data_IF_743705483112
#
_entry.id   IF_743705483112
#
_cell.length_a   1.000
_cell.length_b   1.000
_cell.length_c   1.000
_cell.angle_alpha   90.00
_cell.angle_beta   90.00
_cell.angle_gamma   90.00
#
_symmetry.space_group_name_H-M   'P 1'
#
loop_
_entity.id
_entity.type
_entity.pdbx_description
1 polymer ?
#
# COMPACT_ATOMS: atom_id res chain seq x y z
N UNK A 1 -22.48 -11.14 11.22
CA UNK A 1 -22.67 -11.72 10.36
C UNK A 1 -21.42 -12.16 10.02
N UNK A 2 -20.99 -13.65 9.71
CA UNK A 2 -19.74 -14.50 9.23
C UNK A 2 -19.80 -13.95 7.78
N UNK A 3 -19.04 -12.96 7.02
CA UNK A 3 -18.49 -12.98 5.69
C UNK A 3 -17.90 -14.26 5.33
N UNK A 4 -18.05 -15.19 5.07
CA UNK A 4 -17.47 -16.21 4.47
C UNK A 4 -16.93 -15.89 3.44
N UNK A 5 -15.45 -15.77 3.74
CA UNK A 5 -13.97 -15.03 2.95
C UNK A 5 -14.33 -16.21 1.76
N UNK A 6 -14.67 -16.23 0.40
CA UNK A 6 -14.27 -16.91 -0.72
C UNK A 6 -13.25 -16.59 -1.39
N UNK A 7 -12.05 -17.03 -1.43
CA UNK A 7 -11.00 -17.29 -2.71
C UNK A 7 -10.22 -17.97 -2.75
N UNK A 8 -9.72 -18.08 -4.13
CA UNK A 8 -9.14 -19.29 -4.38
C UNK A 8 -8.28 -19.39 -3.81
N UNK A 9 -6.71 -20.86 -3.59
CA UNK A 9 -6.14 -20.78 -2.86
C UNK A 9 -5.05 -20.73 -3.05
N UNK A 10 -4.90 -21.29 -4.56
CA UNK A 10 -3.85 -20.85 -5.80
C UNK A 10 -3.91 -20.66 -6.93
N UNK A 11 -3.45 -21.19 -7.93
CA UNK A 11 -3.63 -20.47 -9.19
C UNK A 11 -4.67 -21.31 -9.90
N UNK A 12 -4.10 -22.77 -9.78
CA UNK A 12 -5.37 -23.69 -10.50
C UNK A 12 -6.98 -23.13 -9.79
N UNK A 13 -7.09 -22.94 -8.69
CA UNK A 13 -8.58 -22.69 -8.05
C UNK A 13 -8.61 -21.39 -8.51
N UNK A 14 -7.65 -20.32 -9.16
CA UNK A 14 -7.58 -18.93 -9.74
C UNK A 14 -8.51 -19.06 -11.00
N UNK A 15 -7.89 -19.74 -11.84
CA UNK A 15 -8.47 -20.44 -13.05
C UNK A 15 -9.63 -20.23 -13.41
N UNK A 16 -9.93 -21.59 -12.35
CA UNK A 16 -10.95 -22.48 -12.56
C UNK A 16 -12.64 -21.35 -11.85
N UNK A 17 -11.78 -20.58 -11.04
CA UNK A 17 -13.00 -19.62 -10.08
C UNK A 17 -13.27 -18.35 -11.44
N UNK A 18 -12.66 -18.22 -12.16
CA UNK A 18 -12.50 -17.03 -12.56
C UNK A 18 -12.13 -16.94 -14.42
N UNK A 19 -13.15 -17.80 -14.95
CA UNK A 19 -12.82 -17.88 -16.56
C UNK A 19 -12.97 -16.70 -17.65
N UNK A 20 -14.14 -16.26 -16.90
CA UNK A 20 -15.13 -15.39 -18.04
C UNK A 20 -15.16 -13.80 -17.38
N UNK A 21 -15.55 -13.19 -18.18
CA UNK A 21 -15.78 -11.22 -17.61
C UNK A 21 -17.12 -11.26 -16.19
N UNK A 22 -18.21 -12.36 -16.73
CA UNK A 22 -19.36 -12.50 -15.87
C UNK A 22 -18.75 -13.08 -14.57
N UNK A 23 -17.94 -14.18 -14.28
CA UNK A 23 -17.41 -14.74 -13.27
C UNK A 23 -16.76 -13.47 -11.94
N UNK A 24 -15.72 -12.39 -12.86
CA UNK A 24 -15.48 -11.19 -12.36
C UNK A 24 -16.67 -10.42 -11.74
N UNK A 25 -17.69 -10.15 -12.63
CA UNK A 25 -18.53 -9.30 -12.94
C UNK A 25 -19.41 -9.76 -11.18
N UNK A 26 -19.78 -11.05 -10.81
CA UNK A 26 -20.72 -11.68 -10.12
C UNK A 26 -19.69 -11.30 -8.75
N UNK A 27 -18.51 -11.80 -8.70
CA UNK A 27 -17.66 -11.91 -7.42
C UNK A 27 -17.15 -10.34 -7.01
N UNK A 28 -16.86 -9.07 -8.06
CA UNK A 28 -17.36 -7.63 -7.93
C UNK A 28 -18.26 -7.09 -6.71
N UNK A 29 -19.31 -8.00 -7.31
CA UNK A 29 -20.84 -7.62 -6.88
C UNK A 29 -20.77 -7.79 -5.44
N UNK A 30 -20.60 -9.00 -4.99
CA UNK A 30 -20.73 -9.58 -3.37
C UNK A 30 -19.14 -9.09 -3.13
N UNK A 31 -18.39 -8.54 -3.27
CA UNK A 31 -17.24 -8.03 -3.07
C UNK A 31 -18.21 -6.23 -1.81
N UNK A 32 -18.67 -5.92 -3.35
CA UNK A 32 -18.87 -4.66 -3.19
C UNK A 32 -19.63 -4.58 -2.63
N UNK A 33 -20.80 -5.39 -2.41
CA UNK A 33 -22.42 -5.48 -2.24
C UNK A 33 -22.23 -7.09 -1.08
N UNK A 34 -21.94 -6.76 0.01
CA UNK A 34 -21.85 -8.07 0.60
C UNK A 34 -23.18 -8.47 1.36
N UNK A 35 -24.45 -6.89 1.49
CA UNK A 35 -25.29 -7.42 2.26
C UNK A 35 -26.25 -7.08 1.20
N UNK A 36 -26.32 -6.97 -0.32
CA UNK A 36 -26.94 -6.81 -0.81
C UNK A 36 -26.81 -5.30 -1.64
N UNK A 37 -27.03 -5.09 -3.01
CA UNK A 37 -27.19 -4.02 -3.67
C UNK A 37 -27.70 -2.62 -2.84
N UNK A 38 -27.51 -1.32 -2.44
CA UNK A 38 -27.79 -0.54 -2.24
C UNK A 38 -27.81 0.69 -3.08
N UNK A 39 -29.13 1.61 -3.98
CA UNK A 39 -28.73 2.58 -4.71
C UNK A 39 -27.88 3.51 -4.36
N UNK A 40 -26.72 4.03 -4.86
CA UNK A 40 -25.76 5.69 -4.46
C UNK A 40 -27.06 6.33 -4.40
N UNK A 41 -28.08 6.60 -4.73
CA UNK A 41 -28.80 7.98 -4.72
C UNK A 41 -30.12 7.62 -4.11
N UNK A 42 -30.76 6.69 -3.88
CA UNK A 42 -32.14 6.63 -2.64
C UNK A 42 -31.94 5.34 -1.60
N UNK A 43 -30.77 4.85 -1.91
CA UNK A 43 -30.63 3.73 -0.83
C UNK A 43 -32.21 2.46 -0.98
N UNK A 44 -32.70 2.58 -2.06
CA UNK A 44 -33.60 1.64 -2.53
C UNK A 44 -32.57 0.29 -2.50
N UNK A 45 -32.86 -1.32 -2.11
CA UNK A 45 -32.26 -2.49 -2.16
C UNK A 45 -33.10 -3.13 -3.67
N UNK A 46 -33.99 -2.55 -4.09
CA UNK A 46 -35.09 -3.62 -5.57
C UNK A 46 -34.14 -2.84 -6.67
N UNK A 47 -33.26 -3.78 -7.30
CA UNK A 47 -33.08 -3.74 -8.84
C UNK A 47 -33.08 -4.55 -9.82
N UNK A 48 -32.68 -4.28 -10.96
CA UNK A 48 -32.85 -5.34 -12.03
C UNK A 48 -31.32 -5.14 -12.57
N UNK A 49 -30.77 -5.99 -13.45
CA UNK A 49 -29.50 -5.92 -14.00
C UNK A 49 -29.52 -6.23 -15.28
N UNK A 50 -29.33 -5.08 -16.49
CA UNK A 50 -29.54 -4.96 -17.63
C UNK A 50 -28.26 -5.65 -18.37
N UNK A 51 -29.10 -5.67 -19.98
CA UNK A 51 -28.03 -6.40 -20.99
C UNK A 51 -26.99 -5.84 -20.83
N UNK A 52 -26.33 -4.80 -20.35
CA UNK A 52 -25.09 -3.95 -20.72
C UNK A 52 -24.34 -4.18 -19.13
N UNK A 53 -24.96 -5.15 -18.23
CA UNK A 53 -24.42 -5.30 -16.96
C UNK A 53 -24.62 -4.41 -16.09
N UNK A 54 -25.72 -2.83 -16.21
CA UNK A 54 -25.95 -2.00 -15.17
C UNK A 54 -26.56 -2.45 -14.31
N UNK A 55 -26.33 -1.54 -13.03
CA UNK A 55 -27.71 -2.14 -11.95
C UNK A 55 -28.51 -1.08 -11.87
N UNK A 56 -29.90 -1.53 -12.18
CA UNK A 56 -30.63 0.12 -12.62
C UNK A 56 -31.88 -0.56 -11.33
N UNK A 57 -31.86 1.06 -10.63
CA UNK A 57 -32.38 0.97 -9.63
C UNK A 57 -33.99 0.91 -9.77
N UNK A 58 -35.17 0.17 -9.46
CA UNK A 58 -36.59 0.56 -9.18
C UNK A 58 -37.16 1.66 -9.27
N UNK A 59 -36.75 2.29 -8.29
CA UNK A 59 -37.51 3.56 -7.44
C UNK A 59 -36.89 4.67 -8.36
N UNK A 60 -35.61 4.97 -8.23
CA UNK A 60 -35.03 6.21 -8.81
C UNK A 60 -34.75 6.04 -10.61
N UNK A 61 -34.56 5.11 -10.97
CA UNK A 61 -34.11 4.73 -12.25
C UNK A 61 -32.72 5.08 -12.53
N UNK A 62 -31.80 5.33 -11.77
CA UNK A 62 -30.29 5.56 -11.43
C UNK A 62 -29.72 4.15 -11.55
N UNK A 63 -28.78 4.49 -12.80
CA UNK A 63 -28.49 3.25 -13.50
C UNK A 63 -26.57 3.13 -12.90
N UNK A 64 -26.37 2.08 -12.16
CA UNK A 64 -25.00 2.40 -11.55
C UNK A 64 -24.20 1.33 -11.89
N UNK A 65 -23.20 1.22 -12.13
CA UNK A 65 -21.87 0.67 -12.82
C UNK A 65 -21.28 -0.35 -11.74
N UNK A 66 -20.94 -1.35 -11.54
CA UNK A 66 -19.60 -2.08 -10.74
C UNK A 66 -18.51 -1.51 -10.30
N UNK A 67 -17.78 -1.29 -11.81
CA UNK A 67 -16.72 -0.30 -11.50
C UNK A 67 -17.29 0.80 -11.38
N UNK A 68 -18.28 1.78 -11.15
CA UNK A 68 -18.35 3.07 -10.75
C UNK A 68 -17.43 3.46 -9.90
N UNK A 69 -17.16 4.77 -8.96
CA UNK A 69 -16.27 4.97 -7.89
C UNK A 69 -15.48 3.71 -7.14
N UNK A 70 -14.41 3.08 -8.11
CA UNK A 70 -14.15 2.53 -7.84
C UNK A 70 -12.13 2.59 -8.64
N UNK A 71 -11.02 2.02 -8.38
CA UNK A 71 -9.96 1.35 -9.24
C UNK A 71 -10.36 1.19 -10.99
N UNK A 72 -11.52 0.52 -10.69
CA UNK A 72 -12.00 -0.01 -11.99
C UNK A 72 -12.71 0.91 -13.12
N UNK A 73 -13.11 2.33 -12.43
CA UNK A 73 -13.45 3.14 -13.24
C UNK A 73 -13.47 3.86 -14.31
N UNK A 74 -14.07 3.34 -15.73
CA UNK A 74 -14.34 3.99 -16.46
C UNK A 74 -13.31 3.05 -17.43
N UNK A 75 -12.90 1.75 -16.74
CA UNK A 75 -11.91 0.62 -17.96
C UNK A 75 -12.60 0.16 -19.00
N UNK A 76 -11.83 0.62 -19.46
CA UNK A 76 -11.76 -0.24 -21.17
C UNK A 76 -11.46 -1.44 -21.41
N UNK A 77 -10.59 -2.37 -20.53
CA UNK A 77 -9.94 -3.82 -20.22
C UNK A 77 -11.24 -4.51 -19.95
N UNK A 78 -11.29 -5.82 -20.36
CA UNK A 78 -12.00 -6.78 -19.02
C UNK A 78 -11.59 -6.72 -17.98
N UNK A 79 -12.46 -6.87 -17.23
CA UNK A 79 -12.65 -7.60 -15.68
C UNK A 79 -11.22 -8.46 -15.51
N UNK A 80 -11.32 -9.49 -15.79
CA UNK A 80 -10.81 -10.77 -16.27
C UNK A 80 -9.25 -10.30 -16.75
N UNK A 81 -8.67 -9.26 -17.18
CA UNK A 81 -7.50 -9.07 -17.62
C UNK A 81 -6.88 -8.19 -16.14
N UNK A 82 -7.91 -7.34 -15.39
CA UNK A 82 -7.75 -6.94 -14.20
C UNK A 82 -7.32 -7.97 -12.95
N UNK A 83 -8.08 -9.01 -12.97
CA UNK A 83 -7.72 -9.87 -12.07
C UNK A 83 -6.67 -11.12 -12.14
N UNK A 84 -6.22 -11.53 -13.60
CA UNK A 84 -5.05 -12.25 -13.46
C UNK A 84 -4.12 -11.20 -13.09
N UNK A 85 -3.78 -9.82 -13.66
CA UNK A 85 -3.55 -8.88 -13.12
C UNK A 85 -3.29 -8.46 -11.37
N UNK A 86 -3.81 -8.86 -10.86
CA UNK A 86 -3.75 -8.93 -9.75
C UNK A 86 -3.90 -10.03 -8.54
N UNK A 87 -3.86 -11.19 -9.29
CA UNK A 87 -3.58 -12.37 -8.82
C UNK A 87 -1.81 -12.24 -9.40
N UNK A 88 -1.16 -11.78 -10.61
CA UNK A 88 0.17 -12.26 -10.63
C UNK A 88 1.16 -10.62 -9.79
N UNK A 89 0.49 -9.42 -9.55
CA UNK A 89 1.06 -8.99 -8.39
C UNK A 89 1.25 -8.94 -7.15
N UNK A 90 0.30 -9.86 -6.82
CA UNK A 90 0.11 -10.32 -5.45
C UNK A 90 0.95 -12.11 -4.84
N UNK A 91 1.35 -12.48 -6.36
CA UNK A 91 2.03 -13.31 -6.48
C UNK A 91 3.33 -13.23 -6.09
N UNK A 92 3.81 -12.40 -6.80
CA UNK A 92 5.46 -11.93 -6.88
C UNK A 92 5.89 -11.05 -5.54
N UNK A 93 6.61 -11.84 -5.09
CA UNK A 93 7.31 -11.58 -3.63
C UNK A 93 8.42 -10.31 -3.89
N UNK A 94 8.98 -10.24 -5.00
CA UNK A 94 9.51 -8.84 -5.28
C UNK A 94 8.93 -8.35 -5.63
N UNK A 95 8.18 -7.82 -5.95
CA UNK A 95 7.11 -6.74 -6.47
C UNK A 95 7.64 -6.18 -8.35
N UNK A 96 6.60 -5.88 -8.59
CA UNK A 96 5.98 -5.59 -10.02
C UNK A 96 6.51 -4.58 -10.63
N UNK A 97 7.82 -4.52 -11.95
CA UNK A 97 8.02 -3.36 -12.76
C UNK A 97 7.02 -3.32 -13.51
N UNK A 98 6.50 -1.91 -13.91
CA UNK A 98 5.95 -1.91 -15.05
C UNK A 98 6.11 -2.18 -16.28
N UNK A 99 7.35 -1.91 -16.63
CA UNK A 99 7.84 -2.86 -18.15
C UNK A 99 7.88 -4.27 -17.63
N UNK A 100 8.20 -4.99 -16.48
CA UNK A 100 7.76 -6.37 -16.40
C UNK A 100 6.31 -7.12 -16.92
N UNK A 101 5.63 -5.89 -16.08
CA UNK A 101 3.63 -6.01 -16.46
C UNK A 101 3.64 -6.05 -17.92
N UNK A 102 4.59 -4.70 -18.85
CA UNK A 102 3.82 -4.41 -19.65
C UNK A 102 4.14 -5.66 -20.95
N UNK A 103 5.30 -5.94 -20.41
CA UNK A 103 6.19 -7.19 -21.89
C UNK A 103 5.01 -8.94 -21.60
N UNK A 104 4.64 -8.58 -20.15
CA UNK A 104 4.32 -10.35 -19.93
C UNK A 104 3.07 -10.39 -20.17
N UNK A 105 2.59 -9.00 -19.68
CA UNK A 105 0.57 -8.80 -20.60
C UNK A 105 0.50 -8.72 -21.75
N UNK A 106 1.23 -8.02 -22.54
CA UNK A 106 0.87 -7.89 -23.46
C UNK A 106 0.37 -6.46 -24.07
N UNK A 107 0.83 -5.78 -23.30
CA UNK A 107 0.25 -3.76 -23.17
C UNK A 107 0.94 -3.30 -23.90
N UNK A 108 0.36 -3.06 -24.67
CA UNK A 108 0.60 -1.64 -26.03
C UNK A 108 1.32 -0.36 -25.45
N UNK A 109 1.33 0.08 -24.36
CA UNK A 109 1.99 1.04 -23.94
C UNK A 109 2.44 0.66 -22.19
N UNK A 110 3.79 1.30 -22.07
CA UNK A 110 4.38 1.14 -20.77
C UNK A 110 3.45 2.25 -19.62
N UNK A 111 3.33 3.21 -20.00
CA UNK A 111 1.99 4.17 -19.36
C UNK A 111 0.77 3.79 -19.19
N UNK A 112 0.39 2.54 -19.70
CA UNK A 112 -0.78 1.92 -19.33
C UNK A 112 -0.47 0.93 -18.26
N UNK A 113 0.38 0.02 -18.46
CA UNK A 113 0.92 -0.81 -17.18
C UNK A 113 1.42 0.10 -15.86
N UNK A 114 2.29 0.61 -15.95
CA UNK A 114 2.19 1.84 -15.21
C UNK A 114 1.28 2.66 -14.20
N UNK A 115 0.30 2.97 -15.20
CA UNK A 115 -0.85 3.31 -14.24
C UNK A 115 -1.77 2.75 -13.64
N UNK A 116 -2.03 1.12 -14.02
CA UNK A 116 -2.66 0.37 -13.46
C UNK A 116 -1.86 -0.20 -12.19
N UNK A 117 -0.64 -0.35 -12.46
CA UNK A 117 0.32 -0.70 -11.26
C UNK A 117 0.14 0.23 -10.03
N UNK A 118 -0.29 1.54 -10.45
CA UNK A 118 -0.28 2.88 -9.63
C UNK A 118 -1.53 2.84 -9.00
N UNK A 119 -2.24 2.20 -9.79
CA UNK A 119 -4.08 2.05 -9.46
C UNK A 119 -4.25 0.79 -8.17
N UNK A 120 -3.30 -0.43 -8.41
CA UNK A 120 -3.29 -0.99 -7.19
C UNK A 120 -2.51 -0.98 -6.09
N UNK A 121 -1.51 0.20 -6.51
CA UNK A 121 -0.90 0.49 -5.40
C UNK A 121 -1.68 1.38 -4.37
N UNK A 122 -2.61 2.11 -4.65
CA UNK A 122 -3.71 2.92 -4.32
C UNK A 122 -4.34 1.93 -3.37
N UNK A 123 -4.99 0.83 -3.98
CA UNK A 123 -5.73 -0.22 -2.80
C UNK A 123 -4.64 -1.09 -2.26
N UNK A 124 -3.37 -0.64 -2.11
CA UNK A 124 -2.64 -1.84 -1.07
C UNK A 124 -2.65 -1.40 0.21
N UNK A 125 -3.20 0.04 0.20
CA UNK A 125 -3.64 0.60 1.79
C UNK A 125 -4.77 0.53 2.11
N UNK A 126 -5.28 -0.12 3.32
CA UNK A 126 -6.40 -0.58 3.69
C UNK A 126 -6.65 0.89 4.77
N UNK A 127 -8.03 1.64 4.69
CA UNK A 127 -8.27 2.46 5.46
C UNK A 127 -8.66 2.65 6.91
N UNK A 128 -8.50 2.75 7.67
CA UNK A 128 -8.21 2.08 9.24
C UNK A 128 -7.76 0.95 9.48
N UNK A 129 -6.72 0.66 8.94
CA UNK A 129 -5.79 -0.62 9.16
C UNK A 129 -5.57 -0.16 10.32
N UNK A 130 -5.46 -1.34 11.48
CA UNK A 130 -4.48 -1.66 12.76
C UNK A 130 -3.66 -0.73 12.70
N UNK A 131 -3.34 0.08 14.20
CA UNK A 131 -2.01 0.09 14.53
C UNK A 131 -1.14 -0.19 14.75
N UNK A 132 0.03 -0.30 14.17
CA UNK A 132 1.18 -1.28 15.02
C UNK A 132 1.41 -0.92 16.38
N UNK A 133 1.57 -2.09 17.31
CA UNK A 133 1.08 -2.18 18.61
C UNK A 133 2.46 -2.95 19.23
N UNK A 134 3.05 -2.95 20.53
CA UNK A 134 4.09 -3.15 21.24
C UNK A 134 4.99 -2.38 21.35
N UNK A 135 5.97 -3.09 21.23
CA UNK A 135 7.67 -2.29 20.85
C UNK A 135 7.68 -1.94 19.34
N UNK A 136 8.12 -0.24 19.30
CA UNK A 136 8.38 -0.06 17.56
C UNK A 136 9.13 0.75 17.56
N UNK A 137 10.46 0.40 16.84
CA UNK A 137 11.46 0.79 16.43
C UNK A 137 10.95 2.05 15.48
N UNK A 138 11.46 3.27 15.45
CA UNK A 138 11.31 4.87 14.32
C UNK A 138 12.34 5.19 14.06
N UNK A 139 12.37 5.59 12.85
CA UNK A 139 13.39 6.30 12.44
C UNK A 139 13.64 7.22 11.22
N UNK A 140 14.04 7.78 10.64
CA UNK A 140 14.12 8.87 9.51
C UNK A 140 15.32 8.54 8.51
N UNK A 141 14.92 7.68 7.33
CA UNK A 141 15.51 7.71 6.11
C UNK A 141 15.61 8.51 5.03
N UNK A 142 16.32 8.87 3.97
CA UNK A 142 16.69 9.48 2.86
C UNK A 142 16.42 8.70 1.50
N UNK A 143 15.52 8.44 0.95
CA UNK A 143 14.87 7.27 -0.28
C UNK A 143 14.81 8.43 -1.83
N UNK A 144 15.63 7.90 -2.82
CA UNK A 144 15.53 8.05 -3.38
C UNK A 144 16.62 9.45 -4.08
N UNK A 145 16.59 10.15 -5.48
CA UNK A 145 17.93 11.08 -5.45
C UNK A 145 18.80 10.45 -6.59
N UNK A 146 19.74 11.39 -7.44
CA UNK A 146 20.90 10.95 -7.68
C UNK A 146 22.34 11.04 -7.04
N UNK A 147 23.03 9.81 -6.71
CA UNK A 147 24.31 9.82 -6.10
C UNK A 147 24.85 11.12 -6.97
N UNK A 148 25.09 12.42 -6.74
CA UNK A 148 26.12 12.71 -7.46
C UNK A 148 27.30 12.91 -6.95
N UNK A 149 28.28 11.96 -7.26
CA UNK A 149 29.37 12.11 -6.48
C UNK A 149 29.86 12.31 -4.92
N UNK A 150 30.95 12.47 -4.63
CA UNK A 150 31.62 12.77 -3.23
C UNK A 150 30.93 14.43 -2.41
N UNK A 151 29.69 13.82 -2.72
CA UNK A 151 28.89 15.10 -2.15
C UNK A 151 28.55 14.70 -0.92
N UNK A 152 27.96 15.89 0.08
CA UNK A 152 27.14 16.14 1.34
C UNK A 152 26.87 14.88 1.57
N UNK A 153 26.72 13.52 2.94
CA UNK A 153 26.46 12.80 2.79
C UNK A 153 25.18 13.15 4.13
N UNK A 154 23.73 12.82 4.24
CA UNK A 154 23.04 12.71 5.10
C UNK A 154 21.82 13.99 4.35
N UNK A 155 21.51 14.85 5.64
CA UNK A 155 20.50 15.46 5.60
C UNK A 155 20.19 16.46 4.23
N UNK A 156 21.60 17.45 4.24
CA UNK A 156 21.67 18.03 2.94
C UNK A 156 21.65 17.84 1.93
N UNK A 157 21.59 16.49 1.70
CA UNK A 157 21.79 16.08 -0.08
C UNK A 157 19.94 16.52 -0.51
N UNK A 158 19.71 17.32 -1.61
CA UNK A 158 19.06 18.11 -1.86
C UNK A 158 17.85 17.70 -2.85
N UNK A 159 18.34 16.03 -3.36
CA UNK A 159 17.20 15.00 -4.11
C UNK A 159 16.28 14.07 -4.23
N UNK A 160 17.14 14.17 -2.26
CA UNK A 160 16.45 12.98 -1.42
C UNK A 160 15.13 13.39 -0.51
N UNK A 161 14.28 12.22 -1.06
CA UNK A 161 12.93 12.49 -0.19
C UNK A 161 13.26 11.97 1.49
N UNK A 162 13.16 12.62 2.49
CA UNK A 162 12.77 12.19 3.58
C UNK A 162 11.85 11.56 4.02
N UNK A 163 11.53 10.32 4.73
CA UNK A 163 11.03 9.53 4.45
C UNK A 163 10.84 8.97 6.07
N UNK A 164 9.90 8.95 7.79
CA UNK A 164 9.61 8.43 8.75
C UNK A 164 9.25 6.61 8.57
N UNK A 165 9.85 5.80 9.29
CA UNK A 165 9.98 4.49 9.03
C UNK A 165 9.62 3.81 10.64
N UNK A 166 8.51 3.09 10.58
CA UNK A 166 8.29 2.71 12.03
C UNK A 166 8.28 1.28 11.62
N UNK A 167 8.41 0.13 12.60
CA UNK A 167 8.73 -0.86 12.67
C UNK A 167 8.67 -2.01 14.02
N UNK A 168 7.47 -3.16 13.83
CA UNK A 168 7.58 -3.46 15.38
C UNK A 168 8.68 -4.69 15.59
N UNK A 169 9.09 -4.35 16.52
CA UNK A 169 10.12 -5.46 16.91
C UNK A 169 9.30 -6.35 17.82
N UNK A 170 9.66 -7.44 16.78
CA UNK A 170 9.18 -9.14 17.47
C UNK A 170 10.36 -10.10 17.93
N UNK A 171 11.03 -9.67 19.54
CA UNK A 171 12.26 -10.54 19.23
C UNK A 171 13.49 -10.15 18.23
N UNK A 172 13.39 -10.98 17.40
CA UNK A 172 14.83 -10.84 16.35
C UNK A 172 13.59 -10.69 15.09
N UNK A 173 12.77 -10.51 15.18
CA UNK A 173 12.11 -10.92 13.68
C UNK A 173 11.18 -8.98 13.48
N UNK A 174 10.91 -8.85 12.77
CA UNK A 174 10.55 -7.78 12.41
C UNK A 174 8.68 -7.76 11.97
N UNK A 175 8.05 -7.31 12.97
CA UNK A 175 6.57 -7.14 12.61
C UNK A 175 6.02 -6.13 11.28
N UNK A 176 5.30 -5.91 11.62
CA UNK A 176 4.47 -4.69 10.61
C UNK A 176 5.40 -3.10 10.05
N UNK A 177 4.95 -2.77 9.18
CA UNK A 177 5.89 -1.62 9.04
C UNK A 177 5.28 -0.47 8.44
N UNK A 178 5.49 0.36 8.94
CA UNK A 178 4.77 2.04 8.29
C UNK A 178 5.79 2.88 7.29
N UNK A 179 5.55 3.66 6.80
CA UNK A 179 6.01 4.57 5.95
C UNK A 179 5.69 5.86 5.60
N UNK A 180 5.76 7.12 6.17
CA UNK A 180 5.42 7.92 5.50
C UNK A 180 6.29 9.21 5.00
N UNK A 181 5.88 10.44 3.67
CA UNK A 181 6.95 11.38 3.24
C UNK A 181 6.71 12.32 4.11
N UNK A 182 7.63 12.78 4.69
CA UNK A 182 7.38 14.03 5.49
C UNK A 182 8.57 15.14 4.91
N UNK A 183 8.05 16.21 4.61
CA UNK A 183 8.60 17.85 4.04
C UNK A 183 9.97 18.00 4.79
N UNK A 184 9.79 18.09 6.29
CA UNK A 184 10.55 18.66 7.34
C UNK A 184 10.61 17.61 8.67
N UNK A 185 11.48 17.06 9.03
CA UNK A 185 11.69 16.72 10.07
C UNK A 185 11.66 17.42 11.20
N UNK A 186 10.10 17.92 11.64
CA UNK A 186 9.68 18.46 12.48
C UNK A 186 8.85 17.55 13.97
N UNK A 187 9.20 18.11 15.38
CA UNK A 187 8.69 17.43 16.23
C UNK A 187 7.28 17.13 15.63
N UNK A 188 6.50 17.85 15.04
CA UNK A 188 5.11 17.78 14.75
C UNK A 188 4.58 16.81 14.09
N UNK A 189 5.25 16.72 13.09
CA UNK A 189 5.20 15.87 11.53
C UNK A 189 5.37 13.95 12.11
N UNK A 190 6.14 14.18 12.90
CA UNK A 190 6.93 13.10 13.59
C UNK A 190 6.05 12.63 14.53
N UNK A 191 5.40 13.28 15.24
CA UNK A 191 4.63 13.05 16.15
C UNK A 191 3.01 12.85 15.57
N UNK A 192 2.72 13.32 15.05
CA UNK A 192 1.21 13.17 14.48
C UNK A 192 1.66 11.67 13.50
N UNK A 193 3.16 10.98 12.90
CA UNK A 193 3.28 10.20 12.04
C UNK A 193 2.50 8.68 13.28
N UNK A 194 3.32 9.07 14.59
CA UNK A 194 3.00 8.22 15.09
C UNK A 194 1.59 8.28 16.02
N UNK A 195 0.79 9.20 15.85
CA UNK A 195 0.30 8.70 16.68
C UNK A 195 -1.47 8.38 15.55
N UNK A 196 -0.93 8.69 14.32
CA UNK A 196 -2.12 7.75 13.47
C UNK A 196 -1.40 6.30 13.28
N UNK A 197 -0.29 5.81 13.46
CA UNK A 197 0.19 4.35 12.91
C UNK A 197 0.24 3.52 14.23
N UNK A 198 0.91 4.13 15.14
CA UNK A 198 1.29 3.46 16.34
C UNK A 198 -0.23 3.68 17.67
N UNK A 199 -0.40 2.00 18.27
CA UNK A 199 -1.43 2.34 19.17
C UNK A 199 -1.00 2.65 20.46
N UNK A 200 -1.94 3.51 21.47
CA UNK A 200 -1.50 4.09 22.47
C UNK A 200 -0.69 3.22 23.48
N UNK A 201 -0.20 3.34 24.47
CA UNK A 201 0.32 2.38 25.37
C UNK A 201 1.62 1.36 24.75
N UNK A 202 1.61 1.84 23.71
CA UNK A 202 3.44 0.92 22.85
C UNK A 202 4.47 2.09 23.46
N UNK A 203 5.31 1.00 23.29
CA UNK A 203 6.79 1.34 23.65
C UNK A 203 7.70 2.23 22.34
N UNK A 204 7.85 3.17 22.13
CA UNK A 204 8.71 3.75 20.99
C UNK A 204 10.21 3.87 21.40
N UNK A 205 11.42 3.82 20.31
CA UNK A 205 12.26 3.21 20.12
C UNK A 205 12.97 4.22 19.47
N UNK A 206 13.82 5.34 19.59
CA UNK A 206 14.45 6.31 18.48
C UNK A 206 15.92 6.19 18.85
N UNK A 207 16.84 6.99 17.86
CA UNK A 207 18.27 7.57 17.91
C UNK A 207 18.46 8.93 19.09
N UNK A 208 17.69 9.15 19.34
CA UNK A 208 17.68 10.21 20.32
C UNK A 208 18.02 11.42 20.08
N UNK A 209 17.49 11.89 18.54
CA UNK A 209 17.61 12.89 17.51
C UNK A 209 16.09 13.36 18.46
N UNK A 210 16.74 14.98 18.55
CA UNK A 210 15.75 16.10 18.96
C UNK A 210 14.69 16.13 18.45
N UNK A 211 14.33 16.08 17.28
CA UNK A 211 12.79 15.81 16.99
C UNK A 211 11.50 15.01 17.49
N UNK A 212 12.29 14.18 18.11
CA UNK A 212 10.96 12.93 18.96
C UNK A 212 11.12 13.90 20.35
N UNK A 213 11.38 14.65 20.94
CA UNK A 213 11.49 15.43 22.28
C UNK A 213 9.85 15.75 22.17
N UNK A 214 9.23 15.77 21.77
CA UNK A 214 7.60 15.92 22.30
C UNK A 214 7.52 14.75 22.49
N UNK A 215 7.65 13.56 22.18
CA UNK A 215 7.53 12.02 22.18
C UNK A 215 7.39 11.89 24.32
N UNK A 216 8.88 12.45 24.99
CA UNK A 216 9.44 12.55 26.05
C UNK A 216 8.12 13.12 26.92
N UNK A 217 7.57 14.13 26.63
CA UNK A 217 6.69 14.26 27.18
C UNK A 217 5.06 14.26 26.63
N UNK A 218 5.16 13.15 26.45
CA UNK A 218 4.01 12.27 26.09
C UNK A 218 3.35 11.15 27.23
N UNK A 219 2.19 11.55 27.40
CA UNK A 219 1.95 10.21 28.28
C UNK A 219 1.22 9.50 27.74
N UNK A 220 0.96 8.96 26.57
CA UNK A 220 0.16 7.87 25.58
C UNK A 220 1.48 7.10 25.01
N UNK A 221 2.55 7.20 25.42
CA UNK A 221 3.77 6.46 25.08
C UNK A 221 4.71 6.19 26.23
N UNK A 222 5.64 5.19 25.99
CA UNK A 222 6.81 4.65 26.35
C UNK A 222 7.93 4.89 25.64
N UNK A 223 8.49 6.00 25.81
CA UNK A 223 9.55 6.52 25.17
C UNK A 223 11.12 5.94 25.55
N UNK A 224 11.66 5.04 24.83
CA UNK A 224 13.21 4.65 24.93
C UNK A 224 14.26 4.88 24.41
N UNK A 225 14.99 6.02 24.57
CA UNK A 225 16.01 6.74 23.72
C UNK A 225 17.52 5.93 23.94
N UNK A 226 17.68 5.38 22.23
CA UNK A 226 18.72 4.75 22.45
C UNK A 226 19.97 6.18 21.62
N UNK A 227 20.54 6.10 22.34
CA UNK A 227 22.05 7.26 21.41
C UNK A 227 22.70 6.79 21.08
N UNK A 228 22.93 7.03 20.10
CA UNK A 228 23.81 6.51 18.78
C UNK A 228 25.14 6.79 19.07
N UNK A 229 25.67 8.28 19.39
CA UNK A 229 26.66 9.10 19.43
C UNK A 229 27.38 8.66 20.93
N UNK A 230 28.59 8.18 20.78
CA UNK A 230 29.51 8.13 21.92
C UNK A 230 29.42 6.34 22.83
N UNK A 231 28.18 6.21 22.34
CA UNK A 231 27.76 4.71 22.63
C UNK A 231 29.15 3.03 22.38
N UNK A 232 29.50 3.51 21.42
CA UNK A 232 30.74 2.79 20.80
C UNK A 232 30.06 1.84 19.97
N UNK A 233 28.53 1.65 19.41
CA UNK A 233 28.15 0.87 18.83
C UNK A 233 27.72 1.48 17.42
N UNK A 234 27.06 0.62 16.62
CA UNK A 234 27.03 1.19 15.60
C UNK A 234 25.34 1.30 15.02
N UNK A 235 24.77 2.23 14.34
CA UNK A 235 23.52 2.34 13.99
C UNK A 235 22.46 1.32 14.31
N UNK A 236 22.80 0.53 13.43
CA UNK A 236 22.06 -0.91 13.02
C UNK A 236 21.87 -1.98 14.27
N UNK A 237 23.01 -1.60 15.36
CA UNK A 237 23.43 -2.40 16.93
C UNK A 237 21.88 -2.14 17.79
N UNK A 238 21.92 -0.49 17.18
CA UNK A 238 20.88 -0.03 18.37
C UNK A 238 19.10 0.27 17.74
N UNK A 239 18.86 0.18 16.86
CA UNK A 239 18.20 0.19 16.18
C UNK A 239 17.95 -0.80 14.70
N UNK A 240 18.12 -1.89 15.22
CA UNK A 240 18.50 -3.12 14.51
C UNK A 240 17.12 -3.64 13.37
N UNK A 241 15.63 -3.26 14.19
CA UNK A 241 14.67 -3.87 13.20
C UNK A 241 14.28 -2.41 11.91
N UNK A 242 14.66 -1.37 12.13
CA UNK A 242 14.66 0.12 11.49
C UNK A 242 15.26 0.38 10.39
N UNK A 243 16.24 -0.19 10.68
CA UNK A 243 17.44 -0.04 9.88
C UNK A 243 17.73 -1.27 9.29
N UNK A 244 17.00 -2.58 9.05
CA UNK A 244 17.14 -3.46 8.18
C UNK A 244 16.13 -3.02 7.47
N UNK A 245 14.93 -2.87 7.77
CA UNK A 245 13.57 -1.94 6.69
C UNK A 245 13.89 -1.26 6.13
N UNK A 246 14.88 -0.26 6.33
CA UNK A 246 15.28 1.19 5.33
C UNK A 246 16.36 0.16 4.62
N UNK A 247 17.24 -0.64 5.01
CA UNK A 247 18.34 -1.41 3.72
C UNK A 247 17.13 -2.09 2.87
N UNK A 248 16.07 -3.11 3.56
CA UNK A 248 15.14 -3.55 2.12
C UNK A 248 14.75 -3.28 1.31
N UNK A 249 13.55 -1.82 1.89
CA UNK A 249 13.31 -1.09 0.95
C UNK A 249 14.10 -0.30 -0.27
N UNK A 250 15.20 0.53 0.35
CA UNK A 250 16.19 0.77 -0.93
C UNK A 250 16.84 -0.23 -1.48
N UNK A 251 16.98 -1.59 -1.19
CA UNK A 251 17.32 -2.51 -2.27
C UNK A 251 16.14 -2.53 -3.13
N UNK A 252 15.22 -3.00 -2.31
CA UNK A 252 14.23 -3.05 -3.23
C UNK A 252 13.42 -2.32 -4.36
N UNK A 253 13.76 -1.16 -3.63
CA UNK A 253 13.47 0.05 -5.10
C UNK A 253 14.66 0.02 -5.73
N UNK A 254 15.88 -0.26 -6.13
CA UNK A 254 16.99 -0.26 -7.10
C UNK A 254 16.74 -1.85 -7.68
N UNK A 255 16.30 -2.86 -6.87
CA UNK A 255 16.49 -4.03 -7.96
C UNK A 255 15.24 -4.00 -8.87
N UNK A 256 14.06 -3.89 -8.10
CA UNK A 256 12.67 -3.72 -9.09
C UNK A 256 12.42 -2.75 -9.77
N UNK A 257 12.65 -1.59 -9.20
CA UNK A 257 12.65 -0.55 -10.23
C UNK A 257 13.54 0.37 -10.73
N UNK A 258 15.03 -0.28 -10.75
CA UNK A 258 16.07 0.25 -11.35
C UNK A 258 16.36 1.53 -10.96
N UNK A 259 16.09 1.93 -9.29
CA UNK A 259 16.33 3.01 -8.58
C UNK A 259 15.32 4.11 -9.66
N UNK A 260 14.41 4.06 -10.83
CA UNK A 260 13.76 4.78 -11.06
C UNK A 260 12.52 5.22 -10.95
N UNK A 261 12.28 5.90 -9.69
CA UNK A 261 11.23 6.09 -8.54
C UNK A 261 11.26 7.86 -8.66
N UNK A 262 9.91 8.25 -8.75
CA UNK A 262 10.02 9.89 -9.24
C UNK A 262 9.69 10.16 -7.62
N UNK A 263 10.44 10.96 -7.15
CA UNK A 263 9.69 11.40 -5.48
C UNK A 263 8.42 11.60 -5.54
N UNK A 264 7.37 12.44 -6.24
CA UNK A 264 6.17 12.60 -6.47
C UNK A 264 5.20 11.09 -6.44
N UNK A 265 5.98 9.89 -6.41
CA UNK A 265 5.12 8.76 -6.46
C UNK A 265 5.75 7.93 -5.74
N UNK A 266 6.61 8.23 -4.78
CA UNK A 266 7.47 7.15 -3.66
C UNK A 266 6.35 6.79 -2.90
N UNK A 267 5.13 7.87 -2.38
CA UNK A 267 4.58 7.14 -1.51
C UNK A 267 3.83 5.57 -1.95
N UNK A 268 3.48 5.93 -3.51
CA UNK A 268 2.62 4.87 -3.79
C UNK A 268 3.56 3.64 -3.63
N UNK A 269 4.68 3.57 -4.36
CA UNK A 269 5.76 2.85 -3.89
C UNK A 269 6.21 2.06 -2.58
N UNK A 270 6.52 3.02 -1.45
CA UNK A 270 6.10 2.72 -0.21
C UNK A 270 5.18 1.78 0.25
N UNK A 271 4.25 2.08 0.01
CA UNK A 271 2.81 1.51 0.22
C UNK A 271 2.57 0.19 -0.07
N UNK A 272 3.59 -0.19 -1.51
CA UNK A 272 3.62 -1.46 -1.68
C UNK A 272 4.61 -2.27 -1.29
N UNK A 273 5.61 -1.53 -1.12
CA UNK A 273 6.77 -2.26 -0.04
C UNK A 273 5.79 -2.84 1.42
N UNK A 274 5.42 -2.19 1.92
CA UNK A 274 4.88 -2.00 3.01
C UNK A 274 3.64 -3.29 2.84
N UNK A 275 2.55 -3.04 1.97
CA UNK A 275 1.67 -4.22 1.69
C UNK A 275 2.30 -5.59 1.60
N UNK A 276 3.64 -5.58 0.75
CA UNK A 276 4.16 -7.10 1.10
C UNK A 276 4.94 -7.24 2.36
N UNK A 277 5.73 -6.38 2.45
CA UNK A 277 6.57 -6.87 3.91
C UNK A 277 5.57 -7.02 5.05
N UNK A 278 4.34 -6.71 5.32
CA UNK A 278 3.52 -6.96 6.52
C UNK A 278 2.64 -8.15 6.17
N UNK A 279 2.66 -9.30 4.73
CA UNK A 279 2.34 -10.11 4.74
C UNK A 279 3.25 -10.74 4.14
N UNK A 280 4.46 -10.74 4.48
CA UNK A 280 5.91 -11.73 4.08
C UNK A 280 6.06 -13.21 4.18
N UNK A 281 5.21 -13.39 5.85
CA UNK A 281 5.11 -14.63 6.28
C UNK A 281 3.97 -15.55 5.49
N UNK A 282 2.77 -14.68 4.64
CA UNK A 282 1.57 -15.13 4.61
C UNK A 282 1.57 -16.72 3.39
N UNK A 283 1.28 -17.43 4.00
CA UNK A 283 0.68 -18.50 2.84
C UNK A 283 -0.09 -19.16 1.94
N UNK A 284 -1.07 -17.82 2.57
CA UNK A 284 -2.45 -17.85 1.63
C UNK A 284 -2.43 -16.56 0.74
N UNK A 285 -2.24 -17.02 -0.69
CA UNK A 285 -1.90 -16.52 -1.80
C UNK A 285 -2.83 -15.72 -2.46
N UNK A 286 -4.71 -16.60 -1.98
CA UNK A 286 -6.02 -16.42 -2.25
C UNK A 286 -6.44 -15.26 -1.44
N UNK A 287 -5.60 -15.26 -0.16
CA UNK A 287 -6.17 -13.92 0.92
C UNK A 287 -5.70 -12.76 0.70
N UNK A 288 -4.20 -12.89 -0.26
CA UNK A 288 -3.92 -11.85 -0.50
C UNK A 288 -4.87 -10.82 -1.54
N UNK A 289 -4.91 -11.80 -2.66
CA UNK A 289 -5.65 -11.37 -3.93
C UNK A 289 -7.09 -10.99 -3.48
N UNK A 290 -7.99 -11.71 -2.54
CA UNK A 290 -9.31 -11.36 -1.96
C UNK A 290 -8.73 -9.91 -1.44
N UNK A 291 -8.03 -9.55 -0.40
CA UNK A 291 -8.33 -8.41 0.03
C UNK A 291 -7.93 -7.26 -0.76
N UNK A 292 -6.93 -7.91 -1.82
CA UNK A 292 -6.54 -6.36 -2.63
C UNK A 292 -8.26 -6.01 -3.57
N UNK A 293 -8.85 -7.28 -3.92
CA UNK A 293 -10.02 -6.84 -4.92
C UNK A 293 -11.01 -5.87 -3.62
N UNK A 294 -11.20 -6.66 -2.68
CA UNK A 294 -11.73 -6.05 -1.65
C UNK A 294 -11.29 -3.99 -1.61
N UNK A 295 -10.23 -3.99 -1.41
CA UNK A 295 -9.92 -2.38 -1.30
C UNK A 295 -10.04 -1.90 -2.84
N UNK A 296 -9.78 -2.69 -3.83
CA UNK A 296 -9.76 -2.37 -5.09
C UNK A 296 -11.26 -1.35 -5.31
N UNK A 297 -12.68 -2.63 -4.75
CA UNK A 297 -13.90 -1.77 -4.96
C UNK A 297 -13.87 -0.41 -4.03
N UNK A 298 -13.45 -0.34 -2.87
CA UNK A 298 -13.13 0.56 -2.17
C UNK A 298 -12.19 2.02 -1.97
N UNK A 299 -11.58 1.90 -3.08
CA UNK A 299 -10.88 2.96 -3.58
C UNK A 299 -11.21 3.73 -4.66
N UNK A 300 -11.29 5.04 -4.61
CA UNK A 300 -11.81 5.66 -5.29
C UNK A 300 -10.61 6.02 -6.66
N UNK A 301 -11.65 6.30 -7.97
CA UNK A 301 -11.14 6.41 -8.71
C UNK A 301 -9.21 7.44 -8.97
N UNK A 302 -8.52 7.02 -9.73
CA UNK A 302 -7.45 7.95 -10.17
C UNK A 302 -7.06 8.19 -11.52
N UNK A 303 -7.63 8.46 -12.53
CA UNK A 303 -7.61 8.36 -13.81
C UNK A 303 -6.08 9.09 -14.22
N UNK A 304 -5.82 8.50 -15.30
CA UNK A 304 -3.97 8.70 -15.69
C UNK A 304 -3.62 9.81 -16.05
N UNK A 305 -4.37 10.88 -16.09
CA UNK A 305 -3.52 12.29 -16.37
C UNK A 305 -3.76 13.07 -14.93
N UNK A 306 -4.80 12.71 -13.54
CA UNK A 306 -4.01 12.55 -12.30
C UNK A 306 -3.16 12.19 -11.66
N UNK A 307 -2.72 10.67 -12.07
CA UNK A 307 -1.78 10.42 -12.32
C UNK A 307 -0.25 10.54 -12.60
N UNK A 308 -0.63 11.37 -14.00
CA UNK A 308 0.69 11.98 -14.54
C UNK A 308 0.63 13.47 -14.08
N UNK A 309 -0.07 14.42 -13.65
CA UNK A 309 -0.03 15.93 -13.46
C UNK A 309 0.67 16.17 -12.77
N UNK A 310 1.55 17.46 -13.73
CA UNK A 310 3.20 18.12 -13.04
C UNK A 310 1.90 18.82 -12.07
N UNK A 311 2.79 18.83 -10.59
CA UNK A 311 2.94 19.51 -9.40
C UNK A 311 3.92 20.71 -9.72
#
# INVERSE_FOLDING_TARGET
MIINEQYPKDFQEFLQQFKTEEDCWNYLFEIRWPDGFQCPKCNCDKYWITEKRLIHCVTCEHQASITAGTIFHGTRKPLLLWFHIIWWVVAQKTGASAHNLKDFMGFGSYETAWAWLHKLRRAMVRPNRDKLIGEVEVDETYIGGKEIGKGRQGRGAVTKTLVVVAAECKGKQIGRVRFKIISESSGEELLSFIEDNIEYGSKIITDGWTGYSSLSQSKNYEHEIKIISGSGKKAHELLPHVHMVDSLVKRWINGTHQGKVSTKHLSYYLDEFAFRFNRKLSTYRGKLFYRLIQQSVATEPKPLNELTKKT
#
